data_IF_170321593197
#
_entry.id   IF_170321593197
#
_cell.length_a   1.000
_cell.length_b   1.000
_cell.length_c   1.000
_cell.angle_alpha   90.00
_cell.angle_beta   90.00
_cell.angle_gamma   90.00
#
_symmetry.space_group_name_H-M   'P 1'
#
loop_
_entity.id
_entity.type
_entity.pdbx_description
1 polymer ?
#
# COMPACT_ATOMS: atom_id res chain seq x y z
N UNK A 1 12.66 46.71 -32.49
CA UNK A 1 11.71 45.19 -32.55
C UNK A 1 12.24 43.87 -32.09
N UNK A 2 13.76 43.66 -32.89
CA UNK A 2 14.40 42.71 -32.13
C UNK A 2 15.16 42.61 -30.57
N UNK A 3 14.85 43.71 -29.54
CA UNK A 3 14.96 43.80 -28.19
C UNK A 3 13.87 43.55 -27.73
N UNK A 4 12.69 43.92 -28.15
CA UNK A 4 11.28 43.79 -27.54
C UNK A 4 11.14 42.70 -27.29
N UNK A 5 11.33 41.73 -28.59
CA UNK A 5 10.50 40.48 -28.88
C UNK A 5 11.64 39.41 -27.97
N UNK A 6 13.30 39.95 -27.53
CA UNK A 6 14.02 39.11 -27.04
C UNK A 6 13.36 39.28 -24.85
N UNK A 7 13.71 40.25 -25.42
CA UNK A 7 13.35 41.24 -23.77
C UNK A 7 11.65 39.96 -23.14
N UNK A 8 10.41 40.17 -24.10
CA UNK A 8 9.42 39.60 -24.61
C UNK A 8 9.66 37.66 -23.91
N UNK A 9 10.00 37.13 -24.78
CA UNK A 9 10.42 35.59 -24.84
C UNK A 9 11.26 35.41 -23.09
N UNK A 10 12.25 35.95 -22.73
CA UNK A 10 12.81 36.05 -21.35
C UNK A 10 11.97 36.04 -20.63
N UNK A 11 10.70 37.04 -19.95
CA UNK A 11 9.97 36.95 -19.40
C UNK A 11 8.97 35.95 -19.15
N UNK A 12 8.48 35.25 -20.79
CA UNK A 12 7.57 34.51 -21.04
C UNK A 12 8.30 32.85 -20.31
N UNK A 13 9.80 32.77 -20.43
CA UNK A 13 10.60 32.02 -20.64
C UNK A 13 10.21 32.01 -18.92
N UNK A 14 10.85 32.90 -18.28
CA UNK A 14 10.59 33.03 -16.80
C UNK A 14 9.76 32.92 -15.76
N UNK A 15 8.27 33.18 -16.85
CA UNK A 15 6.75 32.68 -16.22
C UNK A 15 6.69 31.24 -16.07
N UNK A 16 7.18 30.48 -17.37
CA UNK A 16 6.95 29.34 -17.35
C UNK A 16 7.56 28.50 -16.64
N UNK A 17 8.72 28.80 -15.71
CA UNK A 17 9.80 28.10 -15.07
C UNK A 17 9.35 28.13 -13.31
N UNK A 18 8.80 29.41 -13.08
CA UNK A 18 7.96 29.92 -12.10
C UNK A 18 7.06 28.51 -12.08
N UNK A 19 6.07 28.60 -12.83
CA UNK A 19 4.71 27.81 -12.99
C UNK A 19 5.51 26.39 -12.79
N UNK A 20 6.09 25.84 -13.31
CA UNK A 20 6.91 24.24 -13.41
C UNK A 20 7.79 24.20 -11.90
N UNK A 21 8.56 24.65 -11.38
CA UNK A 21 8.98 24.97 -10.13
C UNK A 21 8.02 25.05 -9.40
N UNK A 22 7.31 25.93 -9.64
CA UNK A 22 5.64 25.41 -8.50
C UNK A 22 5.08 24.47 -8.60
N UNK A 23 4.84 24.11 -9.45
CA UNK A 23 4.06 22.71 -10.06
C UNK A 23 5.48 21.45 -9.27
N UNK A 24 6.59 21.39 -9.11
CA UNK A 24 7.30 20.49 -8.69
C UNK A 24 7.39 20.82 -6.67
N UNK A 25 7.37 21.80 -6.56
CA UNK A 25 7.17 22.11 -5.20
C UNK A 25 5.89 21.44 -4.35
N UNK A 26 4.88 21.94 -5.12
CA UNK A 26 3.60 20.97 -4.65
C UNK A 26 3.40 19.95 -4.85
N UNK A 27 4.11 18.78 -5.69
CA UNK A 27 4.16 17.87 -6.00
C UNK A 27 5.72 17.27 -4.60
N UNK A 28 5.85 17.64 -4.08
CA UNK A 28 6.88 17.47 -2.67
C UNK A 28 6.42 17.97 -1.51
N UNK A 29 5.23 17.14 -0.92
CA UNK A 29 4.97 16.86 0.05
C UNK A 29 5.87 16.47 1.64
N UNK A 30 6.52 17.27 2.21
CA UNK A 30 7.69 17.61 3.15
C UNK A 30 7.38 16.12 4.21
N UNK A 31 5.79 15.63 4.25
CA UNK A 31 5.25 15.13 4.96
C UNK A 31 5.85 13.22 4.97
N UNK A 32 5.79 13.28 3.11
CA UNK A 32 6.20 12.42 2.41
C UNK A 32 7.51 11.76 2.97
N UNK A 33 7.97 10.60 3.76
CA UNK A 33 9.29 10.77 3.92
C UNK A 33 9.49 8.84 3.75
N UNK A 34 9.06 8.57 3.22
CA UNK A 34 8.64 6.97 2.56
C UNK A 34 7.22 6.34 2.29
N UNK A 35 7.70 4.99 1.36
CA UNK A 35 6.53 4.98 0.42
C UNK A 35 5.05 5.19 1.31
N UNK A 36 4.85 4.58 2.41
CA UNK A 36 4.23 4.17 3.12
C UNK A 36 3.19 5.93 3.41
N UNK A 37 4.10 6.78 3.72
CA UNK A 37 3.23 8.30 3.82
C UNK A 37 2.85 8.63 2.57
N UNK A 38 3.72 8.41 1.15
CA UNK A 38 3.01 8.69 0.65
C UNK A 38 1.81 8.26 -0.24
N UNK A 39 2.05 6.56 -0.09
CA UNK A 39 0.76 6.27 -0.38
C UNK A 39 -0.80 6.92 0.52
N UNK A 40 -0.57 7.05 1.70
CA UNK A 40 -1.46 7.46 2.80
C UNK A 40 -2.07 9.30 2.22
N UNK A 41 -1.12 9.41 2.11
CA UNK A 41 -1.19 11.19 1.87
C UNK A 41 -1.58 11.44 -0.16
N UNK A 42 -1.28 10.67 -0.59
CA UNK A 42 -1.80 10.47 -2.03
C UNK A 42 -3.27 9.83 -1.83
N UNK A 43 -3.47 8.98 -1.03
CA UNK A 43 -5.36 8.09 -1.11
C UNK A 43 -5.77 9.60 -0.48
N UNK A 44 -5.26 10.25 0.71
CA UNK A 44 -6.11 11.40 1.40
C UNK A 44 -6.49 12.44 0.84
N UNK A 45 -5.59 12.38 -0.65
CA UNK A 45 -6.64 13.21 -2.13
C UNK A 45 -7.82 12.79 -2.40
N UNK A 46 -8.54 12.12 -2.29
CA UNK A 46 -10.03 11.16 -2.82
C UNK A 46 -10.87 12.66 -1.83
N UNK A 47 -10.67 13.21 -0.69
CA UNK A 47 -11.44 14.50 -0.14
C UNK A 47 -11.11 16.02 -0.70
N UNK A 48 -10.37 15.91 -1.65
CA UNK A 48 -9.81 17.27 -2.27
C UNK A 48 -10.75 17.63 -3.55
N UNK A 49 -11.15 18.22 -3.60
CA UNK A 49 -12.41 18.83 -4.80
C UNK A 49 -11.26 19.13 -6.20
N UNK A 50 -9.75 19.21 -6.08
CA UNK A 50 -8.78 19.67 -7.17
C UNK A 50 -7.70 18.53 -7.43
N UNK A 51 -7.43 17.87 -6.47
CA UNK A 51 -6.71 16.64 -6.96
C UNK A 51 -7.12 14.99 -6.80
N UNK A 52 -6.37 14.29 -7.39
CA UNK A 52 -7.10 12.92 -7.89
C UNK A 52 -6.24 12.01 -6.50
N UNK A 53 -6.72 11.07 -6.97
CA UNK A 53 -6.11 10.01 -5.65
C UNK A 53 -5.19 9.15 -6.82
N UNK A 54 -3.31 9.02 -6.56
CA UNK A 54 -2.74 8.22 -7.53
C UNK A 54 -3.20 6.09 -7.26
N UNK A 55 -4.12 6.08 -6.46
CA UNK A 55 -4.84 4.96 -6.85
C UNK A 55 -5.61 4.42 -8.22
N UNK A 56 -6.32 5.68 -8.58
CA UNK A 56 -7.02 5.83 -9.81
C UNK A 56 -5.87 5.48 -11.12
N UNK A 57 -4.27 5.79 -11.09
CA UNK A 57 -3.53 5.51 -11.91
C UNK A 57 -3.19 3.83 -12.30
N UNK A 58 -3.75 2.74 -10.97
CA UNK A 58 -3.12 1.75 -11.02
C UNK A 58 -3.80 0.76 -11.56
N UNK A 59 -3.63 0.28 -12.73
CA UNK A 59 -4.49 -1.19 -13.46
C UNK A 59 -4.32 -2.10 -12.27
N UNK A 60 -5.94 -2.43 -12.67
CA UNK A 60 -6.58 -3.16 -11.48
C UNK A 60 -7.57 -2.78 -10.60
N UNK A 61 -7.04 -1.52 -9.71
CA UNK A 61 -7.50 -1.52 -8.84
C UNK A 61 -8.96 -0.99 -9.29
N UNK A 62 -9.82 -1.38 -8.34
CA UNK A 62 -11.55 -1.67 -8.45
C UNK A 62 -12.05 0.11 -8.34
N UNK A 63 -12.92 0.69 -9.34
CA UNK A 63 -12.69 1.47 -9.30
C UNK A 63 -14.55 1.88 -9.06
N UNK A 64 -14.94 3.01 -8.13
CA UNK A 64 -15.89 3.13 -7.57
C UNK A 64 -15.87 4.57 -7.63
N UNK A 65 -17.02 5.59 -7.58
CA UNK A 65 -17.24 6.82 -7.73
C UNK A 65 -16.17 7.57 -6.80
N UNK A 66 -14.95 7.66 -6.70
CA UNK A 66 -14.24 8.79 -5.79
C UNK A 66 -15.10 10.34 -5.75
N UNK A 67 -16.11 10.65 -6.73
CA UNK A 67 -17.03 11.73 -6.46
C UNK A 67 -17.82 11.78 -5.17
N UNK A 68 -18.26 10.65 -4.91
CA UNK A 68 -19.03 10.22 -3.78
C UNK A 68 -18.51 10.90 -2.68
N UNK A 69 -17.16 11.10 -2.94
CA UNK A 69 -16.45 11.12 -1.61
C UNK A 69 -16.00 12.49 -1.33
N UNK A 70 -15.61 13.67 -2.58
CA UNK A 70 -15.42 14.96 -2.69
C UNK A 70 -15.77 15.70 -2.24
N UNK A 71 -17.40 15.89 -1.72
CA UNK A 71 -18.11 16.37 -1.01
C UNK A 71 -18.48 15.98 0.35
N UNK A 72 -17.68 14.61 0.64
CA UNK A 72 -17.88 14.38 2.01
C UNK A 72 -16.30 14.75 2.61
N UNK A 73 -16.70 15.21 4.32
CA UNK A 73 -15.38 15.08 5.21
C UNK A 73 -14.92 14.10 5.47
N UNK A 74 -13.63 14.41 5.93
CA UNK A 74 -12.62 12.86 6.99
C UNK A 74 -13.62 12.56 8.06
N UNK A 75 -14.16 13.58 8.58
CA UNK A 75 -15.21 13.40 9.86
C UNK A 75 -16.30 12.45 9.77
N UNK A 76 -16.88 12.43 8.31
CA UNK A 76 -18.11 11.81 7.81
C UNK A 76 -18.11 10.28 7.37
N UNK A 77 -16.76 10.16 6.61
CA UNK A 77 -16.31 8.97 6.33
C UNK A 77 -14.81 8.64 6.15
N UNK A 78 -14.31 8.44 7.72
CA UNK A 78 -12.62 8.52 7.83
C UNK A 78 -11.98 7.13 7.19
N UNK A 79 -12.97 6.42 6.61
CA UNK A 79 -12.13 5.16 6.15
C UNK A 79 -12.26 4.50 4.92
N UNK A 80 -10.99 4.76 4.10
CA UNK A 80 -11.45 4.36 2.42
C UNK A 80 -10.59 2.90 2.31
N UNK A 81 -11.57 2.45 1.02
CA UNK A 81 -11.13 0.82 1.41
C UNK A 81 -10.67 1.44 -0.66
N UNK A 82 -9.53 0.64 -0.61
CA UNK A 82 -8.84 0.13 -1.91
C UNK A 82 -8.80 -1.38 -2.17
N UNK A 83 -9.02 -2.14 -3.40
CA UNK A 83 -8.70 -3.17 -3.48
C UNK A 83 -7.97 -3.51 -5.25
N UNK A 84 -7.20 -4.47 -5.60
CA UNK A 84 -7.57 -5.19 -6.61
C UNK A 84 -8.91 -6.19 -7.27
N UNK A 85 -9.33 -6.20 -8.20
CA UNK A 85 -10.46 -6.61 -8.58
C UNK A 85 -9.73 -8.18 -8.87
N UNK A 86 -8.97 -8.52 -9.15
CA UNK A 86 -8.51 -9.89 -9.61
C UNK A 86 -7.40 -10.39 -8.41
N UNK A 87 -7.30 -11.56 -8.07
CA UNK A 87 -6.40 -12.52 -7.32
C UNK A 87 -4.90 -11.66 -8.34
N UNK A 88 -4.11 -12.12 -7.47
CA UNK A 88 -2.47 -11.78 -7.83
C UNK A 88 -2.12 -13.13 -8.02
N UNK A 89 -1.55 -14.02 -8.45
CA UNK A 89 -0.89 -15.27 -8.57
C UNK A 89 0.61 -14.83 -8.02
N UNK A 90 1.28 -15.67 -7.35
CA UNK A 90 2.52 -15.40 -6.72
C UNK A 90 3.28 -16.57 -7.38
N UNK A 91 4.59 -16.66 -7.15
CA UNK A 91 5.33 -17.75 -7.75
C UNK A 91 5.79 -19.13 -7.11
N UNK A 92 5.40 -18.93 -5.28
CA UNK A 92 5.19 -20.13 -4.74
C UNK A 92 3.74 -20.59 -4.08
N UNK A 93 3.19 -19.20 -3.53
CA UNK A 93 1.98 -20.02 -2.82
C UNK A 93 1.00 -19.10 -3.33
N UNK A 94 0.05 -20.34 -4.14
CA UNK A 94 -1.70 -20.19 -4.94
C UNK A 94 -1.69 -17.84 -5.38
N UNK A 95 -2.86 -18.31 -5.42
CA UNK A 95 -3.31 -17.07 -5.76
C UNK A 95 -3.95 -16.06 -4.34
N UNK A 96 -3.67 -14.54 -4.82
CA UNK A 96 -3.59 -13.54 -3.10
C UNK A 96 -4.96 -12.95 -3.84
N UNK A 97 -5.72 -12.49 -2.79
CA UNK A 97 -6.59 -11.10 -3.02
C UNK A 97 -6.02 -10.10 -2.02
N UNK A 98 -5.35 -8.62 -2.52
CA UNK A 98 -4.63 -7.56 -1.70
C UNK A 98 -5.75 -6.69 -1.65
N UNK A 99 -5.74 -6.09 -0.45
CA UNK A 99 -6.75 -4.75 -0.35
C UNK A 99 -5.87 -3.94 0.27
N UNK A 100 -6.65 -2.70 0.93
CA UNK A 100 -5.99 -1.82 1.82
C UNK A 100 -7.23 -0.70 2.20
N UNK A 101 -6.89 -0.46 3.36
CA UNK A 101 -7.81 0.13 4.17
C UNK A 101 -6.78 1.42 4.80
N UNK A 102 -7.82 2.70 5.09
CA UNK A 102 -6.44 4.11 5.45
C UNK A 102 -7.86 4.80 6.29
N UNK A 103 -7.05 5.00 7.37
CA UNK A 103 -8.33 5.70 8.18
C UNK A 103 -7.18 6.91 8.57
N UNK A 104 -8.51 7.79 7.65
CA UNK A 104 -7.40 9.44 8.09
C UNK A 104 -7.87 9.72 9.48
N UNK A 105 -9.04 9.38 10.01
CA UNK A 105 -9.08 9.81 12.02
C UNK A 105 -7.80 9.45 12.89
N UNK A 106 -7.81 7.96 12.29
CA UNK A 106 -6.89 7.16 12.88
C UNK A 106 -5.07 7.37 12.66
N UNK A 107 -5.06 8.32 11.14
CA UNK A 107 -4.43 8.48 10.76
C UNK A 107 -3.24 7.18 10.30
N UNK A 108 -4.23 5.80 10.01
CA UNK A 108 -3.32 4.60 9.98
C UNK A 108 -3.72 4.08 8.08
N UNK A 109 -2.81 3.29 7.89
CA UNK A 109 -2.71 2.39 6.65
C UNK A 109 -2.57 0.40 7.39
N UNK A 110 -3.56 -0.05 6.30
CA UNK A 110 -3.83 -1.41 6.57
C UNK A 110 -3.60 -2.12 5.06
N UNK A 111 -2.75 -2.37 4.76
CA UNK A 111 -2.25 -3.60 3.54
C UNK A 111 -2.29 -4.95 3.56
N UNK A 112 -3.16 -5.47 3.40
CA UNK A 112 -3.91 -7.11 3.44
C UNK A 112 -4.30 -7.81 2.10
N UNK A 113 -3.03 -8.91 2.66
CA UNK A 113 -2.85 -10.08 1.71
C UNK A 113 -3.73 -11.34 2.25
N UNK A 114 -4.65 -12.03 1.43
CA UNK A 114 -5.46 -13.27 1.95
C UNK A 114 -5.08 -14.04 0.40
N UNK A 115 -5.06 -15.29 1.13
CA UNK A 115 -4.83 -16.37 0.09
C UNK A 115 -6.13 -17.27 1.07
N UNK A 116 -6.84 -18.09 0.48
CA UNK A 116 -7.57 -19.75 0.45
C UNK A 116 -6.37 -20.50 0.15
N UNK A 117 -6.06 -21.94 1.19
CA UNK A 117 -5.58 -23.04 0.84
C UNK A 117 -7.04 -23.92 1.16
N UNK A 118 -7.25 -23.97 0.10
CA UNK A 118 -8.87 -24.80 -0.60
C UNK A 118 -8.95 -26.33 -0.15
N UNK A 119 -8.50 -26.86 -0.12
CA UNK A 119 -8.10 -28.48 0.41
C UNK A 119 -8.09 -28.32 1.89
N UNK A 120 -7.24 -27.92 2.31
CA UNK A 120 -6.73 -27.41 3.63
C UNK A 120 -8.11 -26.49 4.43
N UNK A 121 -8.84 -26.17 4.02
CA UNK A 121 -9.86 -25.33 4.44
C UNK A 121 -9.18 -24.01 5.23
N UNK A 122 -7.94 -23.66 5.20
CA UNK A 122 -7.20 -23.03 5.75
C UNK A 122 -6.84 -21.53 4.79
N UNK A 123 -7.29 -19.90 5.59
CA UNK A 123 -6.99 -18.88 5.25
C UNK A 123 -5.38 -18.59 5.83
N UNK A 124 -4.41 -17.92 5.00
CA UNK A 124 -3.01 -16.99 5.03
C UNK A 124 -3.22 -16.08 4.92
N UNK A 125 -3.40 -15.01 5.87
CA UNK A 125 -3.27 -13.43 5.84
C UNK A 125 -1.98 -12.75 6.44
N UNK A 126 -1.59 -12.16 5.20
CA UNK A 126 -0.23 -11.32 5.96
C UNK A 126 -0.82 -9.65 6.07
N UNK A 127 -0.87 -9.16 7.00
CA UNK A 127 -1.30 -7.36 7.36
C UNK A 127 -0.35 -6.57 7.74
N UNK A 128 0.21 -5.58 6.86
CA UNK A 128 1.16 -4.81 6.74
C UNK A 128 0.09 -3.04 7.98
N UNK A 129 0.38 -2.88 8.89
CA UNK A 129 0.07 -2.28 9.37
C UNK A 129 0.98 -0.80 9.64
N UNK A 130 0.74 0.62 9.52
CA UNK A 130 1.69 1.66 9.20
C UNK A 130 0.31 2.83 9.60
N UNK A 131 1.48 2.99 11.08
CA UNK A 131 0.55 4.11 11.95
C UNK A 131 1.50 5.32 11.55
N UNK A 132 0.72 6.32 10.68
CA UNK A 132 1.56 7.99 9.99
C UNK A 132 2.56 8.53 11.37
N UNK A 133 1.85 8.47 12.40
CA UNK A 133 2.56 9.21 13.26
C UNK A 133 3.66 8.93 14.11
N UNK A 134 3.65 6.92 13.83
CA UNK A 134 4.84 6.61 14.37
C UNK A 134 6.19 5.57 13.80
N UNK A 135 5.83 5.66 12.49
CA UNK A 135 6.39 5.82 11.24
C UNK A 135 7.27 4.46 11.33
N UNK A 136 5.99 3.22 11.79
CA UNK A 136 6.61 1.92 11.85
C UNK A 136 5.52 1.04 11.24
N UNK A 137 5.88 0.24 9.58
CA UNK A 137 4.79 -0.51 9.48
C UNK A 137 5.72 -1.69 10.02
N UNK A 138 4.31 -2.43 10.75
CA UNK A 138 4.33 -3.93 11.16
C UNK A 138 4.14 -4.92 10.40
N UNK A 139 4.68 -6.02 10.38
CA UNK A 139 4.11 -7.64 9.20
C UNK A 139 3.94 -8.27 10.57
N UNK A 140 2.32 -8.51 10.06
CA UNK A 140 1.72 -9.74 11.16
C UNK A 140 0.80 -10.39 9.93
N UNK A 141 1.11 -11.76 10.52
CA UNK A 141 0.68 -12.83 10.02
C UNK A 141 -0.24 -13.54 10.74
N UNK A 142 -1.63 -14.07 10.13
CA UNK A 142 -2.44 -14.57 10.86
C UNK A 142 -2.99 -16.05 10.15
N UNK A 143 -3.41 -16.90 10.91
CA UNK A 143 -4.13 -17.85 9.84
C UNK A 143 -5.88 -17.41 10.33
N UNK A 144 -6.32 -18.62 9.56
CA UNK A 144 -8.24 -18.66 9.75
C UNK A 144 -8.12 -19.91 9.30
N UNK A 145 -8.94 -21.06 10.27
CA UNK A 145 -9.41 -22.17 10.31
C UNK A 145 -11.01 -22.77 10.05
N UNK A 146 -11.20 -23.05 8.78
CA UNK A 146 -12.85 -22.81 8.43
C UNK A 146 -13.21 -23.76 9.30
N UNK A 147 -12.54 -24.72 9.40
CA UNK A 147 -13.36 -25.71 10.61
C UNK A 147 -13.60 -25.93 12.31
N UNK A 148 -12.59 -24.71 12.63
CA UNK A 148 -13.06 -23.98 14.01
C UNK A 148 -14.25 -23.32 14.10
N UNK A 149 -14.91 -23.45 15.37
CA UNK A 149 -16.00 -22.05 15.72
C UNK A 149 -15.26 -20.79 15.31
N UNK A 150 -16.10 -19.96 14.97
CA UNK A 150 -15.20 -18.50 14.43
C UNK A 150 -14.73 -17.69 15.64
N UNK A 151 -14.70 -18.10 16.91
CA UNK A 151 -14.27 -17.67 18.25
C UNK A 151 -13.03 -17.74 18.39
N UNK A 152 -12.59 -19.04 17.56
CA UNK A 152 -11.30 -20.05 17.70
C UNK A 152 -10.58 -20.28 16.38
N UNK A 153 -11.00 -19.43 15.30
CA UNK A 153 -10.33 -19.96 13.89
C UNK A 153 -9.11 -19.30 13.80
N UNK A 154 -9.06 -18.21 14.50
CA UNK A 154 -7.90 -17.06 14.15
C UNK A 154 -7.02 -17.39 14.79
N UNK A 155 -5.75 -17.57 14.44
CA UNK A 155 -4.67 -18.09 14.97
C UNK A 155 -3.60 -17.19 14.74
N UNK A 156 -3.22 -16.28 15.67
CA UNK A 156 -2.22 -15.92 15.48
C UNK A 156 -0.68 -15.49 16.21
N UNK A 157 -1.34 -16.50 17.65
CA UNK A 157 0.22 -17.39 18.06
C UNK A 157 1.03 -18.06 17.01
N UNK A 158 2.74 -17.17 17.56
CA UNK A 158 3.75 -17.82 16.03
C UNK A 158 3.62 -19.38 16.29
N UNK A 159 4.18 -20.10 17.76
CA UNK A 159 4.06 -21.51 18.06
C UNK A 159 2.68 -22.14 17.00
N UNK A 160 1.64 -21.96 17.35
CA UNK A 160 0.59 -22.16 16.67
C UNK A 160 0.83 -22.55 15.37
N UNK A 161 0.93 -20.98 14.65
CA UNK A 161 0.76 -21.28 13.21
C UNK A 161 1.57 -21.93 12.45
N UNK A 162 3.65 -22.31 13.29
CA UNK A 162 4.47 -22.86 12.98
C UNK A 162 4.03 -24.42 12.49
N UNK A 163 2.96 -24.70 13.50
CA UNK A 163 2.25 -26.08 13.83
C UNK A 163 1.33 -26.26 12.55
N UNK A 164 0.70 -25.49 12.37
CA UNK A 164 -0.31 -25.19 11.17
C UNK A 164 0.64 -25.42 10.16
N UNK A 165 1.41 -24.58 9.64
CA UNK A 165 2.57 -24.60 8.32
C UNK A 165 2.49 -26.26 8.36
N UNK A 166 3.51 -26.59 9.12
CA UNK A 166 4.06 -27.92 9.02
C UNK A 166 2.88 -29.15 8.76
N UNK A 167 1.77 -29.36 9.97
CA UNK A 167 0.83 -29.55 9.44
C UNK A 167 -0.06 -30.32 8.19
N UNK A 168 0.27 -29.07 7.31
CA UNK A 168 -0.30 -28.38 5.81
C UNK A 168 0.92 -28.58 4.62
N UNK A 169 2.50 -29.12 5.53
CA UNK A 169 3.52 -28.61 3.98
C UNK A 169 3.58 -27.57 3.51
N UNK A 170 3.27 -26.59 4.07
CA UNK A 170 3.43 -25.50 4.02
C UNK A 170 4.68 -24.86 4.82
N UNK A 171 5.84 -24.35 3.70
CA UNK A 171 6.84 -23.59 3.89
C UNK A 171 6.88 -22.13 4.22
N UNK A 172 7.47 -22.31 5.62
CA UNK A 172 8.13 -20.88 6.01
C UNK A 172 8.68 -20.32 5.13
N UNK A 173 9.30 -20.36 4.73
CA UNK A 173 10.41 -20.14 3.49
C UNK A 173 9.68 -19.40 2.54
N UNK A 174 8.73 -20.21 1.62
CA UNK A 174 8.23 -20.11 0.53
C UNK A 174 6.99 -18.94 1.05
N UNK A 175 6.60 -19.11 2.39
CA UNK A 175 5.87 -17.94 2.84
C UNK A 175 5.84 -16.65 2.73
N UNK A 176 6.97 -16.37 3.53
CA UNK A 176 7.95 -15.21 3.41
C UNK A 176 8.76 -14.72 1.99
N UNK A 177 9.18 -15.53 1.48
CA UNK A 177 9.35 -15.15 -0.65
C UNK A 177 7.94 -14.45 -0.80
N UNK A 178 6.63 -15.27 -0.65
CA UNK A 178 5.52 -14.59 -0.99
C UNK A 178 5.09 -13.61 -0.19
N UNK A 179 4.88 -13.28 0.84
CA UNK A 179 5.28 -11.39 1.49
C UNK A 179 5.43 -10.85 0.92
N UNK A 180 7.44 -11.14 0.48
CA UNK A 180 7.94 -10.26 0.05
C UNK A 180 7.79 -9.70 -1.31
N UNK A 181 7.34 -11.09 -2.30
CA UNK A 181 7.03 -10.70 -3.49
C UNK A 181 5.41 -9.79 -3.75
N UNK A 182 4.59 -10.11 -2.51
CA UNK A 182 3.08 -9.20 -2.71
C UNK A 182 3.61 -8.02 -1.95
N UNK A 183 4.22 -7.33 -1.20
CA UNK A 183 4.90 -6.11 -0.82
C UNK A 183 5.38 -5.38 -1.98
N UNK A 184 7.38 -6.42 -2.04
CA UNK A 184 7.59 -5.52 -2.98
C UNK A 184 7.60 -5.06 -4.50
N UNK A 185 7.46 -6.61 -4.91
CA UNK A 185 7.49 -6.57 -6.43
C UNK A 185 5.94 -6.85 -6.91
N UNK A 186 4.51 -6.53 -5.86
CA UNK A 186 3.30 -6.30 -6.44
C UNK A 186 3.04 -4.86 -6.35
N UNK A 187 2.71 -4.64 -4.74
CA UNK A 187 2.41 -3.38 -4.40
C UNK A 187 3.07 -2.38 -4.30
N UNK A 188 3.93 -2.19 -4.08
CA UNK A 188 5.32 -1.02 -3.98
C UNK A 188 5.77 -0.95 -5.53
N UNK A 189 6.02 -2.31 -6.83
CA UNK A 189 6.24 -1.73 -7.78
C UNK A 189 5.02 -1.44 -8.75
N UNK A 190 3.98 -1.39 -7.98
CA UNK A 190 2.77 -0.50 -9.22
C UNK A 190 2.80 0.44 -8.52
N UNK A 191 2.69 0.88 -7.51
CA UNK A 191 2.94 2.23 -6.92
C UNK A 191 4.04 3.14 -7.48
N UNK A 192 5.79 2.67 -7.48
CA UNK A 192 6.54 3.23 -8.08
C UNK A 192 5.93 3.17 -9.94
N UNK A 193 5.14 2.08 -10.34
CA UNK A 193 5.38 2.23 -12.21
C UNK A 193 4.19 3.06 -12.19
N UNK A 194 2.77 3.64 -11.50
CA UNK A 194 1.74 3.95 -12.17
C UNK A 194 1.41 5.28 -10.94
N UNK A 195 1.78 5.22 -10.01
CA UNK A 195 1.71 6.68 -9.57
C UNK A 195 2.46 8.03 -9.24
N UNK A 196 3.46 7.61 -9.85
CA UNK A 196 4.53 8.50 -9.92
C UNK A 196 5.26 8.36 -8.80
N UNK A 197 5.50 7.62 -8.21
CA UNK A 197 6.46 7.40 -6.57
C UNK A 197 7.80 7.37 -6.55
N UNK A 198 8.51 8.37 -5.44
CA UNK A 198 9.61 8.55 -5.34
C UNK A 198 10.45 7.61 -5.00
N UNK A 199 9.44 6.74 -4.19
CA UNK A 199 10.19 5.90 -3.64
C UNK A 199 10.53 4.19 -4.70
N UNK A 200 10.69 3.44 -4.10
CA UNK A 200 10.87 1.74 -5.05
C UNK A 200 11.04 0.67 -3.74
N UNK A 201 11.25 -0.73 -4.28
CA UNK A 201 11.45 -1.71 -3.34
C UNK A 201 12.97 -1.51 -3.16
N UNK A 202 13.56 -0.56 -3.79
CA UNK A 202 15.08 -0.68 -3.53
C UNK A 202 15.42 0.87 -2.53
N UNK A 203 14.40 1.25 -2.46
CA UNK A 203 14.52 2.66 -1.66
C UNK A 203 13.26 2.82 -0.94
N UNK A 204 12.82 2.59 -0.36
CA UNK A 204 11.36 2.48 0.49
C UNK A 204 11.44 4.30 1.30
N UNK A 205 12.85 4.72 1.27
CA UNK A 205 12.82 6.50 2.15
C UNK A 205 13.17 5.84 3.42
N UNK A 206 12.93 6.50 4.67
CA UNK A 206 13.43 6.82 5.57
C UNK A 206 12.21 5.96 6.63
N UNK A 207 12.12 4.29 6.36
CA UNK A 207 11.37 3.39 6.92
C UNK A 207 12.23 2.31 7.43
N UNK A 208 11.94 1.58 8.60
CA UNK A 208 12.33 0.34 8.29
C UNK A 208 11.13 -0.81 8.79
N UNK A 209 10.95 -2.03 8.35
CA UNK A 209 9.65 -2.74 8.14
C UNK A 209 9.99 -3.79 9.49
N UNK A 210 9.10 -3.49 10.54
CA UNK A 210 9.20 -4.43 11.45
C UNK A 210 8.60 -5.85 10.84
N UNK A 211 9.06 -7.04 10.50
CA UNK A 211 9.02 -7.88 9.83
C UNK A 211 7.96 -9.30 11.34
N UNK A 212 7.14 -9.98 10.97
CA UNK A 212 6.82 -10.58 11.40
C UNK A 212 8.09 -12.06 12.40
N UNK A 213 7.84 -12.09 13.58
CA UNK A 213 9.07 -12.91 14.14
C UNK A 213 8.83 -14.63 13.66
N UNK A 214 7.46 -14.64 13.05
CA UNK A 214 7.46 -16.10 12.29
C UNK A 214 8.49 -16.49 11.37
N UNK A 215 9.13 -15.29 10.70
CA UNK A 215 10.06 -15.30 9.83
C UNK A 215 11.37 -15.17 9.74
N UNK A 216 11.94 -14.99 11.59
CA UNK A 216 13.42 -15.04 11.95
C UNK A 216 13.98 -16.15 12.35
N UNK A 217 15.25 -15.79 11.22
CA UNK A 217 15.86 -17.01 11.03
C UNK A 217 15.92 -17.66 9.60
N UNK A 218 15.13 -17.40 9.05
CA UNK A 218 14.76 -17.57 7.88
C UNK A 218 15.48 -16.92 6.48
N UNK A 219 16.32 -17.64 6.07
CA UNK A 219 16.64 -17.50 4.80
C UNK A 219 16.64 -16.92 3.33
#
# INVERSE_FOLDING_TARGET
>A
MKNTVKTALIVLLSMVSVIVVYKLMTRINLNEKNIFDEMYYGEKKVYSRFEETPFWDIPGIHRWNRNDMKDTTIRENPIVAERYEKKYKTKKIGEWTIHFSFNFEKKDIAINFTTKIIKEKLYITFNYYYEIDKKIPREEISLYDDKLPRENARIEDIPRIKEYLEKNNISIKDLKETADELLYEKVIGDWKKYANSRYSKDNLGTVKIERSPLFDGVD
#
